data_IF_111788630044
#
_entry.id   IF_111788630044
#
_cell.length_a   1.000
_cell.length_b   1.000
_cell.length_c   1.000
_cell.angle_alpha   90.00
_cell.angle_beta   90.00
_cell.angle_gamma   90.00
#
_symmetry.space_group_name_H-M   'P 1'
#
loop_
_entity.id
_entity.type
_entity.pdbx_description
1 polymer ?
#
# COMPACT_ATOMS: atom_id res chain seq x y z
N UNK A 1 1.86 30.33 -3.63
CA UNK A 1 3.02 29.83 -2.53
C UNK A 1 4.09 30.37 -2.41
N UNK A 2 5.05 30.88 -3.55
CA UNK A 2 6.29 31.50 -3.08
C UNK A 2 6.02 32.88 -2.26
N UNK A 3 5.02 33.70 -2.89
CA UNK A 3 4.84 35.10 -2.16
C UNK A 3 4.78 35.12 -1.21
N UNK A 4 4.30 33.64 -0.50
CA UNK A 4 3.86 33.65 1.10
C UNK A 4 4.88 33.48 2.05
N UNK A 5 5.48 32.48 1.18
CA UNK A 5 6.76 32.17 1.76
C UNK A 5 7.77 33.16 1.94
N UNK A 6 7.92 33.96 1.56
CA UNK A 6 8.45 35.48 1.68
C UNK A 6 8.09 36.43 2.53
N UNK A 7 6.93 36.18 3.07
CA UNK A 7 6.33 36.89 3.73
C UNK A 7 6.66 36.26 5.63
N UNK A 8 7.12 34.87 5.87
CA UNK A 8 7.39 34.32 6.62
C UNK A 8 8.65 34.09 7.24
N UNK A 9 8.77 34.25 8.98
CA UNK A 9 10.10 34.29 9.08
C UNK A 9 10.82 33.12 9.18
N UNK A 10 11.75 33.22 8.78
CA UNK A 10 13.01 31.64 8.19
C UNK A 10 13.31 30.84 9.68
N UNK A 11 13.13 29.66 9.64
CA UNK A 11 13.19 28.65 11.01
C UNK A 11 12.01 28.55 11.19
N UNK A 12 10.61 29.16 10.71
CA UNK A 12 9.06 28.96 11.78
C UNK A 12 9.02 27.46 10.92
N UNK A 13 7.56 27.27 11.60
CA UNK A 13 7.36 25.80 11.30
C UNK A 13 6.43 26.01 10.16
N UNK A 14 5.38 27.14 9.85
CA UNK A 14 5.35 27.37 8.56
C UNK A 14 6.02 27.65 7.47
N UNK A 15 7.36 27.83 7.65
CA UNK A 15 8.40 28.56 6.65
C UNK A 15 8.89 26.52 6.43
N UNK A 16 9.02 26.24 7.53
CA UNK A 16 9.20 24.50 6.99
C UNK A 16 8.17 23.83 6.36
N UNK A 17 6.75 24.03 6.53
CA UNK A 17 5.79 23.45 5.74
C UNK A 17 5.92 24.22 4.40
N UNK A 18 6.06 25.00 4.39
CA UNK A 18 6.11 26.08 2.68
C UNK A 18 7.15 25.53 2.02
N UNK A 19 8.37 25.26 2.30
CA UNK A 19 9.69 24.93 1.68
C UNK A 19 9.64 23.22 1.26
N UNK A 20 9.21 22.94 1.97
CA UNK A 20 8.43 20.85 2.03
C UNK A 20 7.51 21.10 0.69
N UNK A 21 6.49 21.87 0.78
CA UNK A 21 5.46 21.44 -0.45
C UNK A 21 6.31 22.22 -1.68
N UNK A 22 6.88 22.84 -1.94
CA UNK A 22 7.83 24.15 -2.76
C UNK A 22 8.54 23.43 -3.32
N UNK A 23 9.42 22.37 -2.64
CA UNK A 23 10.25 20.98 -3.15
C UNK A 23 9.99 20.41 -3.32
N UNK A 24 8.31 19.52 -3.44
CA UNK A 24 7.64 18.72 -4.31
C UNK A 24 6.83 19.50 -5.29
N UNK A 25 6.77 20.51 -5.58
CA UNK A 25 5.72 21.09 -6.36
C UNK A 25 5.47 19.92 -7.55
N UNK A 26 6.13 19.88 -7.79
CA UNK A 26 6.63 18.73 -9.44
C UNK A 26 5.59 17.59 -9.17
N UNK A 27 5.75 16.88 -8.19
CA UNK A 27 5.32 15.68 -7.45
C UNK A 27 3.69 16.10 -7.02
N UNK A 28 3.59 16.90 -6.37
CA UNK A 28 1.95 17.11 -6.37
C UNK A 28 1.20 17.66 -7.58
N UNK A 29 1.96 18.26 -8.46
CA UNK A 29 0.90 18.93 -9.96
C UNK A 29 0.91 17.36 -10.70
N UNK A 30 1.40 16.02 -10.67
CA UNK A 30 1.30 15.29 -11.58
C UNK A 30 0.42 14.82 -12.23
N UNK A 31 -0.64 14.99 -11.82
CA UNK A 31 -1.96 14.47 -12.06
C UNK A 31 -2.64 15.62 -12.99
N UNK A 32 -2.06 17.01 -12.91
CA UNK A 32 -2.46 17.67 -14.38
C UNK A 32 -1.78 17.17 -15.40
N UNK A 33 -0.51 16.65 -15.43
CA UNK A 33 -0.31 16.37 -16.87
C UNK A 33 -0.57 14.64 -17.18
N UNK A 34 -0.85 13.68 -16.25
CA UNK A 34 -1.62 12.38 -15.91
C UNK A 34 -2.43 12.37 -15.67
N UNK A 35 -4.00 12.27 -16.36
CA UNK A 35 -5.64 11.75 -16.12
C UNK A 35 -5.55 10.38 -15.20
N UNK A 36 -4.74 9.51 -15.69
CA UNK A 36 -4.75 8.46 -15.00
C UNK A 36 -3.93 8.47 -13.59
N UNK A 37 -3.48 9.58 -13.07
CA UNK A 37 -3.30 10.00 -11.42
C UNK A 37 -4.02 10.94 -11.04
N UNK A 38 -4.62 9.92 -9.68
CA UNK A 38 -5.35 10.93 -9.03
C UNK A 38 -4.67 11.91 -8.26
N UNK A 39 -5.73 13.16 -7.96
CA UNK A 39 -5.05 14.57 -7.03
C UNK A 39 -4.58 14.38 -5.91
N UNK A 40 -5.22 13.07 -5.58
CA UNK A 40 -4.43 12.66 -4.04
C UNK A 40 -4.22 11.07 -3.86
N UNK A 41 -3.54 10.94 -2.24
CA UNK A 41 -3.52 9.38 -2.30
C UNK A 41 -4.18 9.08 -1.20
N UNK A 42 -4.96 9.10 -1.18
CA UNK A 42 -6.03 8.84 0.29
C UNK A 42 -6.65 7.50 0.12
N UNK A 43 -6.57 7.25 -1.20
CA UNK A 43 -7.04 5.67 -1.40
C UNK A 43 -5.85 5.03 -1.25
N UNK A 44 -4.76 4.98 -1.58
CA UNK A 44 -3.23 4.02 -0.36
C UNK A 44 -3.54 4.48 0.43
N UNK A 45 -3.81 5.50 1.10
CA UNK A 45 -2.79 5.49 2.92
C UNK A 45 -4.19 5.16 3.65
N UNK A 46 -5.50 5.11 2.43
CA UNK A 46 -6.08 4.45 4.02
C UNK A 46 -6.48 2.91 3.36
N UNK A 47 -5.80 2.26 2.65
CA UNK A 47 -4.75 0.96 2.24
C UNK A 47 -3.54 0.30 3.14
N UNK A 48 -3.14 0.95 3.61
CA UNK A 48 -1.97 1.03 4.42
C UNK A 48 -2.42 1.03 5.81
N UNK A 49 -2.79 1.92 6.19
CA UNK A 49 -3.48 2.53 7.47
C UNK A 49 -3.66 0.88 8.83
N UNK A 50 -4.12 0.14 7.59
CA UNK A 50 -4.23 -1.49 8.55
C UNK A 50 -3.39 -1.78 9.38
N UNK A 51 -1.96 -1.79 8.37
CA UNK A 51 -0.90 -1.56 8.88
C UNK A 51 -0.04 -1.30 9.53
N UNK A 52 -0.34 0.18 9.45
CA UNK A 52 0.36 0.71 10.56
C UNK A 52 -0.45 0.95 12.04
N UNK A 53 -1.60 0.46 11.64
CA UNK A 53 -2.90 0.51 13.43
C UNK A 53 -1.68 -1.12 13.65
N UNK A 54 -1.97 -2.47 12.82
CA UNK A 54 -1.13 -3.77 12.88
C UNK A 54 0.03 -3.55 14.06
N UNK A 55 1.07 -2.46 13.28
CA UNK A 55 1.86 -2.49 14.23
C UNK A 55 2.07 -2.21 15.35
N UNK A 56 1.13 -1.66 16.13
CA UNK A 56 1.07 -1.02 17.34
C UNK A 56 0.38 -1.97 17.98
N UNK A 57 -0.40 -3.02 17.30
CA UNK A 57 -1.01 -3.78 18.28
C UNK A 57 -0.39 -5.23 18.05
N UNK A 58 0.82 -5.56 17.39
CA UNK A 58 1.22 -6.88 17.40
C UNK A 58 2.73 -7.24 18.25
N UNK A 59 2.51 -7.15 19.66
CA UNK A 59 2.95 -7.11 20.54
C UNK A 59 4.29 -7.95 20.45
N UNK A 60 3.86 -8.87 19.66
CA UNK A 60 5.13 -10.42 19.80
C UNK A 60 5.59 -9.92 18.43
N UNK A 61 5.61 -9.32 17.36
CA UNK A 61 6.39 -9.66 16.14
C UNK A 61 7.44 -8.95 16.27
N UNK A 62 8.54 -9.86 16.32
CA UNK A 62 9.84 -9.17 17.30
C UNK A 62 11.05 -9.37 15.73
N UNK A 63 10.82 -10.32 14.66
CA UNK A 63 11.70 -10.54 13.61
C UNK A 63 11.64 -9.90 12.69
N UNK A 64 12.94 -9.67 11.56
CA UNK A 64 12.74 -9.43 10.16
C UNK A 64 11.89 -10.62 9.69
N UNK A 65 12.38 -11.17 9.76
CA UNK A 65 11.97 -12.49 8.88
C UNK A 65 10.26 -12.59 9.61
N UNK A 66 9.67 -12.87 10.37
CA UNK A 66 8.76 -12.45 10.60
C UNK A 66 7.94 -11.75 9.94
N UNK A 67 8.41 -10.20 9.80
CA UNK A 67 8.32 -9.13 9.18
C UNK A 67 7.53 -9.12 7.91
N UNK A 68 9.15 -10.06 7.00
CA UNK A 68 8.48 -10.60 5.76
C UNK A 68 7.59 -11.20 5.30
N UNK A 69 7.72 -12.00 6.22
CA UNK A 69 6.53 -13.36 6.18
C UNK A 69 5.13 -12.69 6.04
N UNK A 70 4.66 -11.88 7.38
CA UNK A 70 3.57 -11.04 7.51
C UNK A 70 3.07 -10.15 6.21
N UNK A 71 4.22 -9.74 5.80
CA UNK A 71 4.08 -8.81 4.46
C UNK A 71 3.66 -9.47 2.85
N UNK A 72 4.28 -10.46 2.56
CA UNK A 72 3.70 -11.53 1.65
C UNK A 72 2.28 -11.81 1.94
N UNK A 73 2.12 -12.07 3.20
CA UNK A 73 0.32 -12.74 3.56
C UNK A 73 -0.65 -11.12 3.06
N UNK A 74 0.12 -10.42 3.66
CA UNK A 74 -0.77 -9.24 3.32
C UNK A 74 -0.58 -8.78 2.07
N UNK A 75 0.20 -8.55 1.74
CA UNK A 75 -0.11 -8.28 0.40
C UNK A 75 -1.04 -9.14 -0.57
N UNK A 76 -1.04 -10.27 -0.45
CA UNK A 76 -1.68 -11.86 -0.88
C UNK A 76 -3.38 -11.17 -0.58
N UNK A 77 -3.45 -10.72 0.52
CA UNK A 77 -4.93 -10.17 0.78
C UNK A 77 -5.60 -9.54 0.38
N UNK A 78 -4.72 -8.23 0.59
CA UNK A 78 -4.95 -6.73 -0.66
C UNK A 78 -4.85 -7.05 -1.43
N UNK A 79 -3.98 -7.81 -2.37
CA UNK A 79 -4.54 -8.01 -4.18
C UNK A 79 -5.78 -9.18 -4.44
N UNK A 80 -5.79 -10.03 -3.17
CA UNK A 80 -7.14 -10.85 -2.96
C UNK A 80 -8.72 -9.24 -3.30
N UNK A 81 -8.35 -9.22 -2.31
CA UNK A 81 -9.65 -7.83 -2.29
C UNK A 81 -9.48 -7.06 -3.38
N UNK A 82 -8.21 -6.74 -4.28
CA UNK A 82 -8.16 -5.65 -4.92
C UNK A 82 -9.46 -6.55 -6.42
N UNK A 83 -8.72 -7.78 -6.30
CA UNK A 83 -9.63 -8.35 -7.71
C UNK A 83 -10.97 -8.56 -7.32
N UNK A 84 -11.87 -8.42 -6.01
CA UNK A 84 -12.89 -8.76 -5.70
C UNK A 84 -13.46 -9.92 -5.37
N UNK A 85 -12.31 -10.54 -4.93
CA UNK A 85 -12.33 -11.69 -4.08
C UNK A 85 -12.55 -11.24 -2.62
N UNK A 86 -13.38 -12.79 -2.14
CA UNK A 86 -12.92 -12.61 -0.34
C UNK A 86 -11.75 -13.35 -0.36
N UNK A 87 -10.98 -12.60 0.47
CA UNK A 87 -9.82 -13.21 0.96
C UNK A 87 -9.40 -14.47 1.79
N UNK A 88 -10.71 -14.44 2.60
CA UNK A 88 -10.93 -16.04 3.55
C UNK A 88 -10.97 -17.28 2.35
N UNK A 89 -12.21 -16.80 1.38
CA UNK A 89 -11.97 -18.29 0.32
C UNK A 89 -10.53 -18.13 0.05
N UNK A 90 -10.51 -16.76 -1.20
CA UNK A 90 -9.18 -16.94 -1.73
C UNK A 90 -8.32 -17.75 -0.39
N UNK A 91 -8.09 -17.23 0.26
CA UNK A 91 -6.70 -18.47 1.43
C UNK A 91 -6.93 -19.78 1.54
N UNK A 92 -8.16 -20.15 1.73
CA UNK A 92 -8.99 -21.07 2.07
C UNK A 92 -8.39 -22.19 0.56
N UNK A 93 -8.98 -21.63 -0.62
CA UNK A 93 -8.82 -22.63 -1.64
C UNK A 93 -6.90 -22.74 -1.97
N UNK A 94 -6.81 -21.42 -1.65
CA UNK A 94 -4.79 -21.46 -2.13
C UNK A 94 -3.86 -22.70 -1.20
N UNK A 95 -4.50 -22.55 -0.14
CA UNK A 95 -3.95 -23.31 0.97
C UNK A 95 -4.19 -24.65 0.55
N UNK A 96 -5.27 -24.91 0.47
CA UNK A 96 -6.01 -26.78 0.43
C UNK A 96 -5.33 -27.18 -1.26
N UNK A 97 -5.12 -26.76 -2.37
CA UNK A 97 -4.84 -26.71 -3.52
C UNK A 97 -3.51 -27.05 -3.60
N UNK A 98 -2.49 -26.07 -2.87
CA UNK A 98 -1.07 -26.20 -2.94
C UNK A 98 -0.41 -27.22 -2.68
N UNK A 99 -0.70 -28.00 -1.95
CA UNK A 99 0.23 -29.61 -1.88
C UNK A 99 0.20 -30.14 -2.87
N UNK A 100 -1.09 -30.27 -3.90
CA UNK A 100 -0.74 -31.32 -5.36
C UNK A 100 -0.86 -30.17 -6.27
N UNK A 101 -0.72 -28.80 -6.07
CA UNK A 101 -0.73 -27.82 -7.51
C UNK A 101 0.98 -27.89 -7.76
N UNK A 102 1.04 -28.13 -9.12
CA UNK A 102 2.33 -28.27 -10.01
C UNK A 102 2.80 -26.75 -9.90
N UNK A 103 4.08 -27.28 -9.46
CA UNK A 103 5.23 -25.95 -9.04
C UNK A 103 4.68 -25.14 -10.55
N UNK A 104 4.98 -25.38 -11.77
CA UNK A 104 4.49 -24.88 -12.76
C UNK A 104 3.60 -24.24 -13.44
N UNK A 105 2.44 -24.01 -12.71
CA UNK A 105 1.26 -23.62 -12.20
C UNK A 105 0.43 -22.74 -11.40
N UNK A 106 1.31 -22.49 -10.67
CA UNK A 106 1.37 -21.90 -9.64
C UNK A 106 1.10 -20.64 -9.81
N UNK A 107 1.20 -20.21 -10.81
CA UNK A 107 0.55 -18.73 -11.21
C UNK A 107 -0.87 -18.29 -11.11
N UNK A 108 -1.62 -19.83 -11.67
CA UNK A 108 -3.21 -20.14 -11.58
C UNK A 108 -3.73 -19.60 -10.14
N UNK A 109 -2.65 -19.74 -8.76
CA UNK A 109 -3.12 -19.52 -7.35
C UNK A 109 -2.98 -18.04 -7.12
N UNK A 110 -2.77 -16.84 -8.00
CA UNK A 110 -2.43 -15.93 -8.10
C UNK A 110 -3.72 -15.33 -7.88
N UNK A 111 -3.45 -14.07 -7.06
CA UNK A 111 -5.10 -13.22 -6.61
C UNK A 111 -5.53 -13.15 -8.23
N UNK A 112 -4.74 -12.28 -9.44
CA UNK A 112 -5.59 -11.73 -10.60
C UNK A 112 -5.79 -12.73 -11.69
N UNK A 113 -5.45 -14.42 -11.23
CA UNK A 113 -5.55 -15.46 -11.98
C UNK A 113 -6.51 -16.40 -11.65
N UNK A 114 -7.34 -16.38 -10.02
CA UNK A 114 -7.25 -17.08 -8.87
C UNK A 114 -9.22 -16.99 -9.86
N UNK A 115 -9.41 -18.71 -9.80
CA UNK A 115 -10.85 -18.81 -10.32
C UNK A 115 -11.59 -20.11 -9.15
N UNK A 116 -12.56 -19.39 -8.59
CA UNK A 116 -13.15 -19.84 -7.16
C UNK A 116 -13.35 -21.38 -7.88
N UNK A 117 -13.34 -22.94 -7.58
CA UNK A 117 -13.56 -24.11 -7.70
C UNK A 117 -15.02 -24.49 -7.17
#
# INVERSE_FOLDING_TARGET
MIAQRQLVPEGSAIAKALDYSLKRWIALTRYLDDGAVPIDNNWCENRIRPWALGRSNWLFAGSLRSGKRAAAIMSLIQSARLNGHDPYAYLKDVLTRLPTQRASEITELLPHMWKSV
#
